data_IF_906354672965
#
_entry.id   IF_906354672965
#
_cell.length_a   1.000
_cell.length_b   1.000
_cell.length_c   1.000
_cell.angle_alpha   90.00
_cell.angle_beta   90.00
_cell.angle_gamma   90.00
#
_symmetry.space_group_name_H-M   'P 1'
#
loop_
_entity.id
_entity.type
_entity.pdbx_description
1 polymer ?
#
# COMPACT_ATOMS: atom_id res chain seq x y z
N UNK A 1 -2.21 -9.96 -3.82
CA UNK A 1 -1.31 -9.50 -4.39
C UNK A 1 -0.04 -9.31 -3.36
N UNK A 2 -0.47 -8.46 -2.55
CA UNK A 2 1.05 -7.76 -1.38
C UNK A 2 1.13 -9.79 -0.57
N UNK A 3 0.18 -10.50 -0.37
CA UNK A 3 -0.13 -11.54 0.27
C UNK A 3 0.81 -12.59 -0.27
N UNK A 4 0.27 -12.67 -1.78
CA UNK A 4 1.01 -13.40 -3.30
C UNK A 4 2.51 -13.38 -3.17
N UNK A 5 2.77 -12.21 -2.90
CA UNK A 5 4.35 -11.71 -3.07
C UNK A 5 5.07 -11.72 -1.73
N UNK A 6 4.38 -11.76 -0.47
CA UNK A 6 5.30 -12.27 0.60
C UNK A 6 5.78 -14.23 0.84
N UNK A 7 4.38 -14.50 -0.12
CA UNK A 7 4.44 -16.41 0.11
C UNK A 7 5.29 -16.52 -0.89
N UNK A 8 5.75 -15.27 -1.97
CA UNK A 8 6.55 -16.33 -3.08
C UNK A 8 7.68 -16.21 -2.77
N UNK A 9 8.04 -14.98 -2.07
CA UNK A 9 9.21 -14.48 -1.68
C UNK A 9 10.11 -14.52 -0.20
N UNK A 10 9.23 -14.60 0.89
CA UNK A 10 9.50 -14.41 2.16
C UNK A 10 9.54 -13.07 2.59
N UNK A 11 9.10 -12.13 1.82
CA UNK A 11 9.07 -10.63 2.44
C UNK A 11 8.42 -10.57 3.49
N UNK A 12 8.39 -10.01 4.21
CA UNK A 12 7.70 -8.91 5.59
C UNK A 12 6.44 -8.31 4.94
N UNK A 13 5.19 -8.47 4.87
CA UNK A 13 4.08 -7.97 4.39
C UNK A 13 4.35 -6.77 5.30
N UNK A 14 4.40 -5.35 4.94
CA UNK A 14 3.91 -3.90 5.37
C UNK A 14 3.30 -3.28 5.33
N UNK A 15 1.61 -3.65 4.69
CA UNK A 15 0.26 -3.33 4.41
C UNK A 15 -0.43 -1.74 5.33
N UNK A 16 -0.84 -1.24 4.52
CA UNK A 16 -1.10 0.27 4.51
C UNK A 16 -2.07 -0.06 6.42
N UNK A 17 -3.06 -1.20 6.35
CA UNK A 17 -3.80 -1.41 7.83
C UNK A 17 -3.36 -1.90 8.48
N UNK A 18 -1.69 -2.01 8.73
CA UNK A 18 -1.34 -2.76 10.10
C UNK A 18 -0.87 -1.36 10.80
N UNK A 19 -0.51 -0.04 9.94
CA UNK A 19 -0.35 1.52 10.56
C UNK A 19 -1.69 1.54 11.22
N UNK A 20 -2.89 2.05 10.19
CA UNK A 20 -3.93 2.43 10.44
C UNK A 20 -4.86 1.93 11.16
N UNK A 21 -4.87 0.89 11.54
CA UNK A 21 -5.84 -0.63 12.05
C UNK A 21 -5.29 -0.33 13.57
N UNK A 22 -4.24 0.11 13.79
CA UNK A 22 -3.64 0.20 15.66
C UNK A 22 -4.27 1.57 16.06
N UNK A 23 -4.85 2.25 15.26
CA UNK A 23 -5.18 3.69 15.41
C UNK A 23 -7.00 3.87 15.06
N UNK A 24 -7.46 2.80 13.90
CA UNK A 24 -8.78 3.16 13.25
C UNK A 24 -9.77 2.34 14.52
N UNK A 25 -9.13 1.00 14.56
CA UNK A 25 -9.80 0.20 15.81
C UNK A 25 -10.16 0.97 16.62
N UNK A 26 -9.25 0.71 17.50
CA UNK A 26 -9.63 1.54 19.15
C UNK A 26 -10.65 2.78 18.67
N UNK A 27 -10.31 3.93 17.94
CA UNK A 27 -11.19 5.14 17.55
C UNK A 27 -12.60 4.17 17.11
N UNK A 28 -12.90 2.79 16.89
CA UNK A 28 -14.37 2.47 16.83
C UNK A 28 -14.65 2.72 14.89
N UNK A 29 -13.39 3.12 13.99
CA UNK A 29 -13.87 3.11 12.85
C UNK A 29 -14.51 1.67 12.29
N UNK A 30 -15.73 1.97 11.42
CA UNK A 30 -16.44 1.03 10.70
C UNK A 30 -16.35 1.02 9.15
N UNK A 31 -15.33 1.58 8.71
CA UNK A 31 -15.64 2.26 7.44
C UNK A 31 -17.00 3.27 6.75
N UNK A 32 -17.76 3.42 7.46
CA UNK A 32 -18.98 4.47 7.81
C UNK A 32 -18.69 5.38 8.25
N UNK A 33 -17.99 5.77 9.55
CA UNK A 33 -17.61 6.51 10.14
C UNK A 33 -16.57 7.54 9.28
N UNK A 34 -16.44 9.14 9.22
CA UNK A 34 -15.48 9.88 9.06
C UNK A 34 -14.10 9.51 9.97
N UNK A 35 -13.12 10.15 9.78
CA UNK A 35 -12.10 9.40 10.40
C UNK A 35 -11.14 11.00 10.43
N UNK A 36 -11.68 11.48 11.70
CA UNK A 36 -11.25 13.19 12.00
C UNK A 36 -9.67 13.38 11.64
N UNK A 37 -9.04 14.58 11.88
CA UNK A 37 -7.23 15.00 11.25
C UNK A 37 -6.90 14.43 12.52
N UNK A 38 -6.96 14.58 13.67
CA UNK A 38 -6.42 14.09 15.11
C UNK A 38 -5.78 12.56 14.55
N UNK A 39 -6.97 11.80 14.19
CA UNK A 39 -7.26 10.16 14.13
C UNK A 39 -6.04 9.76 13.10
N UNK A 40 -5.96 10.87 11.71
CA UNK A 40 -5.16 10.52 11.06
C UNK A 40 -3.84 11.03 11.22
N UNK A 41 -3.60 11.81 11.93
CA UNK A 41 -2.21 12.20 12.71
C UNK A 41 -1.27 11.21 13.51
N UNK A 42 -2.40 10.49 14.46
CA UNK A 42 -1.77 9.44 15.17
C UNK A 42 -1.31 7.92 14.48
N UNK A 43 -2.44 7.71 13.57
CA UNK A 43 -1.85 6.76 12.35
C UNK A 43 -0.55 7.29 11.43
N UNK A 44 -0.33 8.42 11.14
CA UNK A 44 0.68 8.88 11.18
C UNK A 44 2.07 8.67 11.71
N UNK A 45 1.91 8.81 12.83
CA UNK A 45 2.87 9.00 13.85
C UNK A 45 2.97 7.29 14.41
N UNK A 46 2.10 6.31 13.86
CA UNK A 46 2.29 4.59 14.08
C UNK A 46 3.15 4.46 12.82
N UNK A 47 2.87 5.25 11.80
CA UNK A 47 3.64 5.20 10.92
C UNK A 47 5.07 4.56 10.38
N UNK A 48 5.17 5.96 11.12
CA UNK A 48 6.75 6.36 11.27
C UNK A 48 7.38 5.18 12.29
N UNK A 49 7.20 5.01 13.27
CA UNK A 49 7.52 3.91 13.99
C UNK A 49 7.67 2.48 13.79
N UNK A 50 7.03 1.81 12.59
CA UNK A 50 6.66 1.06 11.50
C UNK A 50 8.00 1.62 10.63
N UNK A 51 7.99 2.40 10.37
CA UNK A 51 9.19 2.69 9.74
C UNK A 51 10.46 2.61 10.18
N UNK A 52 10.95 2.97 11.67
CA UNK A 52 11.66 2.94 12.06
C UNK A 52 12.21 1.81 12.43
N UNK A 53 11.27 0.71 12.71
CA UNK A 53 11.75 -0.62 13.24
C UNK A 53 11.56 -1.18 11.57
N UNK A 54 11.45 -0.62 10.50
CA UNK A 54 11.56 -1.05 8.74
C UNK A 54 13.10 -0.75 9.14
N UNK A 55 13.54 0.06 9.34
CA UNK A 55 14.57 0.17 8.94
C UNK A 55 15.93 -0.50 10.06
N UNK A 56 15.68 -0.77 11.38
CA UNK A 56 16.77 -1.41 11.90
C UNK A 56 16.37 -3.20 11.70
N UNK A 57 15.37 -3.54 11.02
CA UNK A 57 15.17 -5.19 10.64
C UNK A 57 16.74 -5.45 10.22
N UNK A 58 17.32 -7.11 10.17
CA UNK A 58 17.72 -7.76 9.89
C UNK A 58 18.41 -7.25 8.32
N UNK A 59 19.45 -7.58 7.58
CA UNK A 59 19.69 -7.59 6.19
C UNK A 59 18.84 -8.25 5.53
N UNK A 60 18.60 -9.59 6.06
CA UNK A 60 18.35 -10.72 4.80
C UNK A 60 16.74 -10.54 5.24
N UNK A 61 15.93 -9.46 6.10
CA UNK A 61 14.90 -9.26 5.85
C UNK A 61 13.90 -8.41 4.93
N UNK A 62 13.91 -9.10 3.74
CA UNK A 62 13.05 -8.25 2.31
C UNK A 62 11.41 -8.01 3.52
N UNK A 63 11.13 -6.48 2.66
CA UNK A 63 10.16 -6.06 2.93
C UNK A 63 9.01 -5.34 2.08
N UNK A 64 7.90 -6.17 2.18
CA UNK A 64 6.85 -5.42 1.31
C UNK A 64 5.76 -4.11 1.90
N UNK A 65 5.98 -2.96 1.03
CA UNK A 65 5.03 -1.80 2.00
C UNK A 65 4.04 -2.11 0.52
N UNK A 66 2.97 -2.49 1.06
CA UNK A 66 1.35 -1.51 0.35
C UNK A 66 0.67 -0.15 0.61
N UNK A 67 0.25 0.87 -0.17
CA UNK A 67 0.12 1.82 0.05
C UNK A 67 -0.92 2.61 -1.25
N UNK A 68 -1.98 3.30 -0.95
CA UNK A 68 -2.49 4.21 -2.00
C UNK A 68 -2.22 5.31 -1.70
N UNK A 69 -1.14 6.00 -2.99
CA UNK A 69 -1.09 7.31 -2.74
C UNK A 69 -1.82 7.82 -3.49
N UNK A 70 -1.95 9.11 -3.07
CA UNK A 70 -2.87 10.27 -3.57
C UNK A 70 -1.85 11.63 -4.42
N UNK A 71 -2.11 12.57 -5.06
CA UNK A 71 -1.19 13.71 -5.56
C UNK A 71 -1.05 14.71 -4.18
N UNK A 72 -2.33 14.43 -3.43
CA UNK A 72 -1.74 15.50 -2.33
C UNK A 72 -0.29 15.39 -1.94
N UNK A 73 0.61 16.26 -0.98
CA UNK A 73 1.56 16.16 -0.27
C UNK A 73 2.45 15.16 0.19
N UNK A 74 0.98 14.56 1.05
CA UNK A 74 1.05 12.96 1.83
C UNK A 74 1.87 11.79 1.01
N UNK A 75 1.35 12.20 -0.35
CA UNK A 75 1.95 10.63 -1.65
C UNK A 75 3.02 10.88 -1.80
N UNK A 76 3.58 12.02 -2.38
CA UNK A 76 5.14 12.11 -2.76
C UNK A 76 6.01 11.83 -1.06
N UNK A 77 5.96 12.65 -0.11
CA UNK A 77 6.23 12.48 1.10
C UNK A 77 6.47 10.88 1.72
N UNK A 78 5.37 10.41 1.15
CA UNK A 78 5.49 8.83 1.75
C UNK A 78 6.61 7.85 0.68
N UNK A 79 6.60 7.81 -0.36
CA UNK A 79 7.47 7.92 -1.49
C UNK A 79 9.11 8.23 -0.92
N UNK A 80 9.03 9.44 -0.75
CA UNK A 80 10.42 9.84 -0.01
C UNK A 80 11.22 9.04 1.14
N UNK A 81 10.24 9.18 1.98
CA UNK A 81 10.30 8.36 3.14
C UNK A 81 10.80 6.63 3.03
N UNK A 82 9.94 6.00 2.39
CA UNK A 82 10.29 4.34 1.84
C UNK A 82 11.65 4.65 1.15
N UNK A 83 11.94 5.40 0.28
CA UNK A 83 12.98 5.61 -0.44
C UNK A 83 14.34 5.46 0.45
N UNK A 84 13.99 6.34 1.54
CA UNK A 84 15.07 6.98 2.56
C UNK A 84 15.54 5.22 3.36
N UNK A 85 14.23 4.77 3.36
CA UNK A 85 14.58 2.96 4.34
C UNK A 85 14.94 2.36 3.97
N UNK A 86 14.86 2.19 2.20
CA UNK A 86 15.59 1.32 1.55
C UNK A 86 17.33 1.75 1.36
N UNK A 87 17.70 2.72 1.48
CA UNK A 87 18.81 4.06 1.59
C UNK A 87 19.82 3.69 3.03
N UNK A 88 18.46 3.80 3.58
CA UNK A 88 19.00 3.46 5.42
C UNK A 88 19.92 2.07 5.79
N UNK A 89 19.09 0.86 4.80
CA UNK A 89 19.20 -0.37 4.98
C UNK A 89 20.58 -1.07 3.87
N UNK A 90 20.63 -0.09 3.30
CA UNK A 90 21.93 -0.08 1.97
C UNK A 90 21.05 -1.40 1.31
N UNK A 91 19.76 -1.17 0.64
CA UNK A 91 18.96 -2.43 0.39
C UNK A 91 18.20 -2.23 -1.19
N UNK A 92 17.86 -3.02 -2.60
CA UNK A 92 17.31 -2.25 -3.34
C UNK A 92 15.66 -2.30 -3.22
N UNK A 93 15.19 -1.10 -3.92
CA UNK A 93 14.60 -0.34 -3.66
C UNK A 93 13.33 -0.74 -5.18
N UNK A 94 12.37 -1.45 -4.67
CA UNK A 94 11.72 -1.59 -6.56
C UNK A 94 10.43 -0.43 -6.33
N UNK A 95 9.97 0.30 -7.04
CA UNK A 95 8.60 0.56 -6.59
C UNK A 95 7.72 0.66 -7.84
N UNK A 96 6.42 0.01 -7.17
CA UNK A 96 5.78 -0.79 -8.20
C UNK A 96 4.19 0.42 -8.07
N UNK A 97 3.70 0.39 -9.23
CA UNK A 97 2.25 0.86 -9.50
C UNK A 97 1.78 -0.09 -10.26
N UNK A 98 0.44 0.20 -9.81
CA UNK A 98 -0.67 -0.77 -10.03
C UNK A 98 -1.86 -0.01 -11.03
N UNK A 99 -1.88 0.05 -11.83
CA UNK A 99 -3.11 0.63 -12.65
C UNK A 99 -3.95 -0.15 -12.40
N UNK A 100 -5.43 0.25 -12.77
CA UNK A 100 -6.97 -0.64 -12.52
C UNK A 100 -7.69 0.25 -13.19
N UNK A 101 -8.70 -0.13 -13.80
CA UNK A 101 -9.38 0.54 -14.44
C UNK A 101 -10.91 0.68 -13.46
N UNK A 102 -11.51 2.14 -13.30
CA UNK A 102 -12.12 2.34 -12.73
C UNK A 102 -13.14 1.26 -12.32
N UNK A 103 -14.22 1.19 -13.36
CA UNK A 103 -15.16 -0.13 -13.41
C UNK A 103 -14.92 -1.39 -12.72
N UNK A 104 -13.59 -1.74 -12.54
CA UNK A 104 -13.19 -2.84 -12.17
C UNK A 104 -12.97 -2.43 -10.62
N UNK A 105 -12.40 -1.45 -10.31
CA UNK A 105 -12.13 -0.87 -9.05
C UNK A 105 -13.22 -1.05 -8.27
N UNK A 106 -14.17 -0.67 -8.94
CA UNK A 106 -15.65 -0.42 -7.84
C UNK A 106 -16.30 -1.76 -7.97
N UNK A 107 -16.25 -2.78 -8.99
CA UNK A 107 -16.92 -4.13 -9.21
C UNK A 107 -15.84 -4.47 -7.69
N UNK A 108 -14.69 -4.47 -7.83
CA UNK A 108 -14.26 -5.43 -6.58
C UNK A 108 -14.32 -4.35 -5.20
N UNK A 109 -15.32 -3.53 -4.87
CA UNK A 109 -15.38 -3.05 -3.80
C UNK A 109 -16.24 -3.20 -3.13
N UNK A 110 -17.47 -4.61 -4.13
CA UNK A 110 -18.42 -5.67 -3.71
C UNK A 110 -17.79 -6.72 -3.17
N UNK A 111 -16.67 -6.90 -3.31
CA UNK A 111 -16.34 -8.47 -3.02
C UNK A 111 -16.43 -9.12 -1.90
N UNK A 112 -16.64 -9.74 -1.41
CA UNK A 112 -17.15 -10.33 -0.02
C UNK A 112 -15.20 -10.02 0.77
N UNK A 113 -14.39 -10.23 0.16
CA UNK A 113 -12.72 -10.55 0.98
C UNK A 113 -12.32 -9.17 1.50
N UNK A 114 -13.02 -8.15 0.74
CA UNK A 114 -13.07 -6.45 1.09
C UNK A 114 -13.99 -6.41 2.58
N UNK A 115 -14.73 -6.76 3.02
CA UNK A 115 -15.17 -6.17 3.78
C UNK A 115 -14.56 -7.15 5.60
N UNK A 116 -13.68 -8.09 5.03
CA UNK A 116 -12.90 -8.57 6.38
C UNK A 116 -11.93 -7.98 7.22
N UNK A 117 -11.83 -6.59 5.33
CA UNK A 117 -10.20 -5.95 6.53
C UNK A 117 -10.42 -4.35 6.39
N UNK A 118 -11.79 -4.47 6.86
CA UNK A 118 -12.43 -2.86 7.41
C UNK A 118 -11.90 -1.78 5.80
N UNK A 119 -11.91 -2.16 5.00
CA UNK A 119 -11.62 -1.62 3.92
C UNK A 119 -13.12 -0.51 3.23
N UNK A 120 -12.72 0.74 2.37
CA UNK A 120 -13.55 1.36 1.98
C UNK A 120 -14.36 0.22 1.20
N UNK A 121 -15.91 0.63 1.37
CA UNK A 121 -16.75 -0.20 0.73
C UNK A 121 -17.43 0.86 -0.20
N UNK A 122 -17.41 1.92 -0.51
CA UNK A 122 -18.39 3.11 -0.69
C UNK A 122 -18.20 3.64 -2.21
N UNK A 123 -18.27 3.52 -3.21
CA UNK A 123 -17.74 3.54 -4.06
C UNK A 123 -18.11 5.04 -4.92
N UNK A 124 -19.38 5.82 -4.06
CA UNK A 124 -19.19 6.94 -3.91
C UNK A 124 -18.04 8.22 -3.33
N UNK A 125 -17.90 7.51 -2.16
CA UNK A 125 -16.48 7.71 -1.37
C UNK A 125 -15.13 7.90 -2.11
N UNK A 126 -14.88 6.88 -2.93
CA UNK A 126 -14.08 6.14 -3.95
C UNK A 126 -13.84 6.75 -4.54
N UNK A 127 -14.46 7.19 -5.65
CA UNK A 127 -14.76 8.36 -6.71
C UNK A 127 -14.95 9.40 -6.25
N UNK A 128 -15.21 10.25 -4.57
CA UNK A 128 -15.15 11.37 -4.90
C UNK A 128 -13.13 11.87 -4.08
N UNK A 129 -13.35 10.69 -3.44
CA UNK A 129 -11.32 11.05 -2.95
C UNK A 129 -10.50 11.16 -4.24
N UNK A 130 -10.78 9.39 -5.02
CA UNK A 130 -10.16 9.73 -6.47
C UNK A 130 -9.83 11.50 -6.95
N UNK A 131 -11.14 12.27 -7.02
CA UNK A 131 -11.59 13.19 -7.71
C UNK A 131 -10.96 14.38 -6.99
N UNK A 132 -11.23 14.22 -5.75
CA UNK A 132 -10.23 15.61 -4.75
C UNK A 132 -8.79 15.26 -4.73
N UNK A 133 -8.38 14.14 -4.43
CA UNK A 133 -6.99 13.62 -4.26
C UNK A 133 -6.11 13.65 -5.65
N UNK A 134 -7.09 13.05 -6.70
CA UNK A 134 -5.85 12.69 -7.58
C UNK A 134 -5.52 11.39 -7.41
N UNK A 135 -4.95 10.68 -8.58
CA UNK A 135 -3.13 9.57 -8.12
C UNK A 135 -2.20 9.90 -8.79
N UNK A 136 -1.52 9.69 -7.43
CA UNK A 136 0.35 9.86 -7.94
C UNK A 136 0.45 9.31 -9.13
N UNK A 137 1.39 10.02 -9.92
CA UNK A 137 1.49 9.71 -11.22
C UNK A 137 2.84 8.52 -10.88
N UNK A 138 2.95 7.70 -11.68
CA UNK A 138 4.16 6.44 -11.47
C UNK A 138 5.70 7.56 -11.38
N UNK A 139 6.71 7.02 -10.62
CA UNK A 139 7.98 7.70 -10.84
C UNK A 139 8.77 7.04 -11.54
N UNK A 140 9.25 7.69 -12.51
CA UNK A 140 10.20 6.55 -13.57
C UNK A 140 11.02 5.34 -13.53
N UNK A 141 11.25 5.05 -12.38
CA UNK A 141 11.55 3.75 -11.94
C UNK A 141 10.97 3.00 -11.51
N UNK A 142 9.39 3.28 -11.42
CA UNK A 142 8.52 2.19 -10.99
C UNK A 142 8.17 1.49 -12.15
N UNK A 143 7.86 0.13 -11.47
CA UNK A 143 7.27 -1.02 -12.52
C UNK A 143 5.91 -0.51 -12.64
N UNK A 144 4.90 -0.49 -13.76
CA UNK A 144 4.27 -0.39 -14.13
C UNK A 144 3.02 -1.76 -14.03
N UNK A 145 2.32 -1.82 -13.71
CA UNK A 145 1.38 -3.15 -13.48
C UNK A 145 -0.40 -2.79 -13.90
N UNK A 146 -0.94 -3.02 -15.23
CA UNK A 146 -2.02 -3.33 -15.06
C UNK A 146 -2.75 -4.34 -14.61
N UNK A 147 -3.65 -4.15 -13.44
CA UNK A 147 -4.54 -5.20 -12.68
C UNK A 147 -5.34 -5.43 -13.19
N UNK A 148 -5.89 -4.90 -14.18
CA UNK A 148 -7.35 -4.69 -14.47
C UNK A 148 -8.17 -6.03 -15.25
N UNK A 149 -7.28 -6.77 -16.03
CA UNK A 149 -7.40 -8.18 -15.87
C UNK A 149 -6.48 -9.36 -15.37
N UNK A 150 -5.37 -8.68 -14.97
CA UNK A 150 -4.34 -9.31 -13.99
C UNK A 150 -4.88 -9.79 -12.98
N UNK A 151 -4.62 -11.62 -12.61
CA UNK A 151 -4.73 -12.34 -11.25
C UNK A 151 -3.93 -11.53 -9.88
N UNK A 152 -4.00 -11.94 -8.85
CA UNK A 152 -3.07 -11.46 -8.08
C UNK A 152 -1.83 -12.29 -7.69
N UNK A 153 -1.69 -13.53 -8.06
CA UNK A 153 -0.87 -14.12 -7.96
C UNK A 153 0.49 -13.79 -9.49
N UNK A 154 -0.55 -14.09 -10.42
CA UNK A 154 0.72 -13.26 -11.65
C UNK A 154 1.39 -11.69 -11.83
N UNK A 155 0.34 -11.20 -11.10
CA UNK A 155 0.98 -9.52 -10.50
C UNK A 155 2.14 -9.82 -9.70
N UNK A 156 2.07 -10.87 -8.41
CA UNK A 156 3.20 -11.02 -7.41
C UNK A 156 4.42 -11.95 -8.49
N UNK A 157 4.23 -12.75 -9.05
CA UNK A 157 5.41 -13.46 -10.27
C UNK A 157 6.17 -12.11 -10.62
N UNK A 158 5.71 -11.16 -11.83
CA UNK A 158 6.24 -10.11 -12.23
C UNK A 158 7.15 -9.67 -11.55
N UNK A 159 6.64 -8.70 -10.61
CA UNK A 159 7.34 -8.73 -9.07
C UNK A 159 8.35 -9.00 -8.75
N UNK A 160 8.27 -10.38 -8.42
CA UNK A 160 8.82 -11.11 -7.66
C UNK A 160 10.49 -11.06 -8.65
N UNK A 161 10.02 -11.59 -9.99
CA UNK A 161 10.62 -11.47 -11.17
C UNK A 161 11.71 -10.85 -11.54
N UNK A 162 11.17 -9.21 -11.41
CA UNK A 162 11.73 -7.84 -11.83
C UNK A 162 12.72 -7.69 -10.66
N UNK A 163 12.24 -8.02 -9.30
CA UNK A 163 13.13 -7.93 -7.85
C UNK A 163 14.06 -8.77 -8.28
N UNK A 164 14.43 -9.61 -9.01
CA UNK A 164 15.64 -10.69 -8.96
C UNK A 164 15.55 -11.82 -7.19
N UNK A 165 14.05 -11.91 -7.01
CA UNK A 165 13.72 -12.37 -5.95
C UNK A 165 12.97 -14.09 -6.36
N UNK A 166 13.24 -14.43 -7.36
CA UNK A 166 12.81 -15.80 -8.30
C UNK A 166 14.18 -15.42 -9.50
N UNK A 167 15.31 -16.92 -8.90
CA UNK A 167 16.64 -16.85 -9.41
C UNK A 167 17.50 -16.50 -8.51
#
# INVERSE_FOLDING_TARGET
MGLELARLTGAVLLDNHLFNDAVFKPYGADGLRPITPEIHALASQVRLIGLQAARLAPRDVSQIFTSYLTSRPSGPEALTLLRGVAEARNAAYVPVWLDCDLTELERRMTLPERRQRAKLRDSAILRRTLGESGRLPPPPDAIRIDTSALGPADAARLIASHAGALF
#
